data_IF_615084504804
#
_entry.id   IF_615084504804
#
_cell.length_a   1.000
_cell.length_b   1.000
_cell.length_c   1.000
_cell.angle_alpha   90.00
_cell.angle_beta   90.00
_cell.angle_gamma   90.00
#
_symmetry.space_group_name_H-M   'P 1'
#
loop_
_entity.id
_entity.type
_entity.pdbx_description
1 polymer ?
#
# COMPACT_ATOMS: atom_id res chain seq x y z
N UNK A 1 -12.53 -29.72 0.34
CA UNK A 1 -11.91 -29.37 -0.87
C UNK A 1 -10.69 -28.26 -0.61
N UNK A 2 -9.61 -28.32 0.35
CA UNK A 2 -9.01 -27.35 0.88
C UNK A 2 -8.48 -26.32 -0.48
N UNK A 3 -9.05 -25.11 -0.39
CA UNK A 3 -9.04 -24.10 -1.73
C UNK A 3 -7.10 -24.07 -1.10
N UNK A 4 -6.75 -24.22 -2.28
CA UNK A 4 -4.97 -24.08 -2.28
C UNK A 4 -4.56 -21.89 -1.47
N UNK A 5 -4.30 -21.87 -0.60
CA UNK A 5 -3.70 -20.48 -0.23
C UNK A 5 -2.36 -19.93 -1.49
N UNK A 6 -3.82 -19.53 -2.81
CA UNK A 6 -2.99 -18.80 -4.07
C UNK A 6 -2.86 -17.41 -3.71
N UNK A 7 -1.39 -17.27 -3.58
CA UNK A 7 -0.96 -15.75 -2.88
C UNK A 7 -1.41 -14.75 -3.93
N UNK A 8 -1.18 -13.80 -3.90
CA UNK A 8 -1.60 -12.70 -4.85
C UNK A 8 -0.22 -12.52 -5.61
N UNK A 9 -0.34 -12.29 -6.89
CA UNK A 9 0.70 -11.77 -7.41
C UNK A 9 1.89 -10.92 -7.35
N UNK A 10 0.79 -9.47 -6.13
CA UNK A 10 1.77 -8.65 -6.16
C UNK A 10 2.34 -9.08 -4.42
N UNK A 11 1.44 -10.44 -4.19
CA UNK A 11 2.13 -10.59 -2.58
C UNK A 11 3.30 -11.69 -2.90
N UNK A 12 3.15 -12.22 -4.22
CA UNK A 12 4.53 -13.70 -4.14
C UNK A 12 5.94 -12.51 -4.80
N UNK A 13 5.99 -11.81 -5.24
CA UNK A 13 6.34 -10.21 -5.76
C UNK A 13 7.05 -9.89 -4.42
N UNK A 14 6.47 -9.31 -3.59
CA UNK A 14 6.77 -8.54 -1.93
C UNK A 14 7.51 -10.27 -1.46
N UNK A 15 7.17 -10.99 -1.32
CA UNK A 15 8.03 -12.27 -0.68
C UNK A 15 9.31 -12.28 -1.42
N UNK A 16 9.11 -12.07 -2.53
CA UNK A 16 10.82 -12.45 -3.57
C UNK A 16 11.62 -10.98 -2.82
N UNK A 17 11.29 -9.69 -2.94
CA UNK A 17 11.81 -8.75 -2.37
C UNK A 17 12.25 -9.10 -1.01
N UNK A 18 11.49 -8.93 -0.23
CA UNK A 18 11.69 -9.58 1.31
C UNK A 18 12.36 -10.69 1.22
N UNK A 19 12.36 -11.57 0.56
CA UNK A 19 13.60 -12.55 0.82
C UNK A 19 15.28 -12.24 0.39
N UNK A 20 15.38 -11.65 -0.41
CA UNK A 20 16.24 -10.92 -1.42
C UNK A 20 16.83 -10.00 0.14
N UNK A 21 15.84 -9.50 0.30
CA UNK A 21 16.34 -8.23 1.36
C UNK A 21 17.27 -8.67 2.94
N UNK A 22 16.01 -9.45 3.37
CA UNK A 22 16.85 -10.31 4.14
C UNK A 22 17.98 -11.29 3.93
N UNK A 23 18.25 -11.84 2.57
CA UNK A 23 19.60 -12.19 2.43
C UNK A 23 20.82 -11.60 2.36
N UNK A 24 20.73 -10.61 1.26
CA UNK A 24 21.62 -9.63 1.79
C UNK A 24 22.03 -8.95 3.00
N UNK A 25 20.90 -8.73 4.04
CA UNK A 25 21.57 -7.93 5.04
C UNK A 25 21.60 -8.83 5.90
N UNK A 26 21.41 -10.40 6.03
CA UNK A 26 22.08 -11.54 6.75
C UNK A 26 23.54 -11.33 6.57
N UNK A 27 24.10 -11.51 4.90
CA UNK A 27 25.33 -10.77 4.54
C UNK A 27 26.45 -10.33 4.67
N UNK A 28 25.37 -9.02 4.89
CA UNK A 28 25.89 -7.46 5.05
C UNK A 28 26.10 -6.52 5.99
N UNK A 29 24.84 -7.05 6.93
CA UNK A 29 24.58 -6.16 7.95
C UNK A 29 24.43 -6.78 9.08
N UNK A 30 24.25 -6.03 10.09
CA UNK A 30 24.64 -6.57 11.57
C UNK A 30 22.91 -6.88 12.28
N UNK A 31 23.09 -8.07 13.07
CA UNK A 31 22.24 -8.90 13.56
C UNK A 31 20.90 -8.35 13.66
N UNK A 32 21.22 -6.99 14.62
CA UNK A 32 20.09 -5.97 15.05
C UNK A 32 19.26 -5.60 13.85
N UNK A 33 20.13 -4.98 12.82
CA UNK A 33 19.38 -4.63 11.60
C UNK A 33 18.90 -5.55 11.05
N UNK A 34 19.05 -6.85 10.71
CA UNK A 34 18.56 -7.95 9.95
C UNK A 34 17.40 -8.17 10.71
N UNK A 35 17.62 -8.40 12.30
CA UNK A 35 16.03 -8.51 12.67
C UNK A 35 15.01 -7.63 12.74
N UNK A 36 15.40 -6.27 12.84
CA UNK A 36 14.93 -5.07 12.75
C UNK A 36 13.77 -5.01 11.07
N UNK A 37 14.67 -5.79 10.17
CA UNK A 37 14.12 -5.66 9.22
C UNK A 37 12.93 -6.74 8.90
N UNK A 38 13.73 -7.96 9.50
CA UNK A 38 12.78 -9.07 9.30
C UNK A 38 11.27 -9.05 9.85
N UNK A 39 11.43 -8.34 11.11
CA UNK A 39 9.93 -7.59 11.74
C UNK A 39 9.05 -6.81 10.99
N UNK A 40 9.91 -5.68 10.69
CA UNK A 40 9.74 -4.58 9.74
C UNK A 40 8.75 -5.34 8.45
N UNK A 41 9.28 -6.50 7.76
CA UNK A 41 8.89 -7.02 6.94
C UNK A 41 7.49 -7.89 7.66
N UNK A 42 7.47 -8.64 8.06
CA UNK A 42 6.09 -9.43 9.19
C UNK A 42 5.18 -8.16 9.27
N UNK A 43 5.77 -6.93 9.77
CA UNK A 43 4.52 -5.65 10.22
C UNK A 43 3.60 -5.75 8.73
N UNK A 44 4.90 -5.24 7.77
CA UNK A 44 4.24 -5.12 6.59
C UNK A 44 3.09 -6.15 5.95
N UNK A 45 3.56 -7.00 5.92
CA UNK A 45 2.72 -8.03 4.95
C UNK A 45 1.51 -8.29 5.99
N UNK A 46 1.43 -8.47 6.98
CA UNK A 46 0.05 -7.90 7.85
C UNK A 46 -0.57 -6.89 7.69
N UNK A 47 0.02 -5.84 7.37
CA UNK A 47 -0.75 -4.34 7.17
C UNK A 47 -1.28 -4.44 5.53
N UNK A 48 -0.65 -5.09 5.07
CA UNK A 48 -0.80 -5.51 3.54
C UNK A 48 -2.30 -6.17 3.45
N UNK A 49 -1.81 -6.86 3.65
CA UNK A 49 -2.89 -7.92 3.88
C UNK A 49 -4.46 -7.06 4.52
N UNK A 50 -4.27 -6.66 5.46
CA UNK A 50 -5.37 -5.89 5.92
C UNK A 50 -5.71 -4.94 4.99
N UNK A 51 -5.19 -4.14 4.84
CA UNK A 51 -5.36 -3.20 3.51
C UNK A 51 -6.30 -3.64 2.30
N UNK A 52 -5.82 -4.87 1.73
CA UNK A 52 -6.09 -5.31 0.42
C UNK A 52 -7.47 -6.19 0.91
N UNK A 53 -7.76 -6.47 2.07
CA UNK A 53 -9.26 -6.94 2.21
C UNK A 53 -10.68 -5.94 3.04
N UNK A 54 -9.66 -4.74 3.22
CA UNK A 54 -10.50 -3.80 3.59
C UNK A 54 -10.70 -2.82 1.91
N UNK A 55 -10.11 -2.90 1.16
CA UNK A 55 -9.89 -2.41 -0.38
C UNK A 55 -11.29 -3.16 -0.65
N UNK A 56 -11.40 -4.42 -0.50
CA UNK A 56 -12.11 -5.77 -1.21
C UNK A 56 -13.08 -5.31 -0.91
N UNK A 57 -13.66 -5.11 0.84
CA UNK A 57 -14.84 -4.90 0.86
C UNK A 57 -15.62 -3.28 0.17
N UNK A 58 -14.74 -2.66 0.38
CA UNK A 58 -14.91 -0.78 -0.09
C UNK A 58 -15.14 -1.26 -1.66
N UNK A 59 -14.74 -2.06 -2.42
CA UNK A 59 -15.38 -2.49 -3.82
C UNK A 59 -16.36 -3.29 -4.13
N UNK A 60 -16.60 -4.06 -3.11
CA UNK A 60 -17.52 -5.17 -2.86
C UNK A 60 -19.13 -3.88 -2.70
N UNK A 61 -18.75 -2.71 -2.02
CA UNK A 61 -20.14 -1.88 -2.03
C UNK A 61 -20.67 -2.77 -0.06
N UNK A 62 -19.29 -3.02 0.47
CA UNK A 62 -19.87 -3.45 1.74
C UNK A 62 -19.54 -2.78 2.88
N UNK A 63 -18.74 -1.78 2.36
CA UNK A 63 -18.10 -0.27 3.29
C UNK A 63 -19.10 0.63 2.60
N UNK A 64 -19.77 0.87 3.29
CA UNK A 64 -20.88 2.18 2.77
C UNK A 64 -20.27 3.28 3.19
N UNK A 65 -19.98 4.24 2.39
CA UNK A 65 -19.49 5.71 2.45
C UNK A 65 -17.66 6.16 3.02
N UNK A 66 -17.28 7.38 2.59
CA UNK A 66 -16.45 7.47 3.04
C UNK A 66 -15.43 7.40 4.54
N UNK A 67 -16.44 7.97 5.48
CA UNK A 67 -15.77 7.57 6.90
C UNK A 67 -15.49 6.31 7.33
N UNK A 68 -16.34 5.36 6.87
CA UNK A 68 -16.38 4.03 7.05
C UNK A 68 -14.54 3.34 6.97
N UNK A 69 -14.23 4.05 5.51
CA UNK A 69 -13.26 3.50 5.20
C UNK A 69 -12.19 4.10 6.18
N UNK A 70 -12.17 5.70 6.21
CA UNK A 70 -11.48 6.39 6.65
C UNK A 70 -10.94 6.07 8.13
N UNK A 71 -12.16 5.82 8.52
CA UNK A 71 -11.47 5.21 10.35
C UNK A 71 -11.48 3.76 10.39
N UNK A 72 -11.21 2.91 9.26
CA UNK A 72 -10.77 1.42 9.41
C UNK A 72 -9.24 2.14 8.65
N UNK A 73 -8.92 2.78 7.93
CA UNK A 73 -7.43 3.70 7.63
C UNK A 73 -6.75 3.60 9.02
N UNK A 74 -7.48 4.60 9.50
CA UNK A 74 -6.74 5.16 10.51
C UNK A 74 -6.30 4.12 11.68
N UNK A 75 -7.24 3.17 12.35
CA UNK A 75 -6.82 2.06 13.16
C UNK A 75 -5.80 1.69 12.76
N UNK A 76 -5.82 0.89 11.37
CA UNK A 76 -4.66 0.87 10.69
C UNK A 76 -3.35 0.80 11.21
N UNK A 77 -3.54 2.01 10.78
CA UNK A 77 -2.31 3.56 10.81
C UNK A 77 -1.80 3.79 12.44
N UNK A 78 -2.62 3.89 12.91
CA UNK A 78 -2.41 3.70 14.50
C UNK A 78 -2.32 2.49 15.39
N UNK A 79 -2.48 1.10 14.43
CA UNK A 79 -1.79 0.20 15.17
C UNK A 79 -0.82 -0.34 14.84
N UNK A 80 -0.31 0.11 13.36
CA UNK A 80 1.00 0.00 12.71
C UNK A 80 2.06 1.14 13.33
N UNK A 81 1.72 1.95 13.63
CA UNK A 81 2.73 3.22 14.06
C UNK A 81 2.65 2.37 15.91
N UNK A 82 1.71 2.03 16.46
CA UNK A 82 2.07 1.62 17.73
C UNK A 82 2.95 0.28 17.59
N UNK A 83 3.15 -0.40 17.00
CA UNK A 83 4.01 -1.73 16.82
C UNK A 83 5.08 -1.42 16.70
N UNK A 84 5.39 -0.40 15.26
CA UNK A 84 6.76 0.36 15.28
C UNK A 84 7.04 1.00 16.70
N UNK A 85 6.63 1.70 17.36
CA UNK A 85 6.70 2.08 18.54
C UNK A 85 7.20 1.46 19.40
N UNK A 86 6.48 0.31 20.13
CA UNK A 86 7.03 -0.35 20.74
C UNK A 86 8.32 -1.28 20.51
N UNK A 87 8.38 -1.72 18.95
CA UNK A 87 9.39 -2.29 18.44
C UNK A 87 10.77 -1.68 18.79
N UNK A 88 10.80 -0.15 18.44
CA UNK A 88 12.13 0.86 18.94
C UNK A 88 12.12 1.26 19.66
N UNK A 89 10.92 1.27 20.79
CA UNK A 89 11.49 1.27 22.21
C UNK A 89 12.17 -0.27 22.58
N UNK A 90 11.88 -1.55 22.41
CA UNK A 90 12.37 -2.60 22.35
C UNK A 90 13.49 -2.93 21.88
N UNK A 91 14.54 -1.60 21.37
CA UNK A 91 15.69 -1.93 20.78
C UNK A 91 15.71 -2.07 19.15
N UNK A 92 14.82 -2.19 18.55
CA UNK A 92 14.48 -2.16 16.76
C UNK A 92 15.55 -1.02 16.17
N UNK A 93 16.36 -1.45 15.27
CA UNK A 93 17.27 -0.31 14.55
C UNK A 93 15.89 0.31 13.62
N UNK A 94 15.98 1.47 13.75
CA UNK A 94 15.15 2.03 12.95
C UNK A 94 14.80 2.28 11.59
N UNK A 95 16.31 2.11 11.05
CA UNK A 95 16.30 2.19 9.63
C UNK A 95 16.16 0.35 8.95
N UNK A 96 16.54 -0.75 9.95
CA UNK A 96 16.14 -1.63 8.91
C UNK A 96 14.41 -1.93 9.30
N UNK A 97 13.67 -1.69 10.38
CA UNK A 97 12.14 -1.10 10.58
C UNK A 97 11.65 -0.78 9.42
N UNK A 98 12.16 -0.22 9.50
CA UNK A 98 11.61 1.36 8.00
C UNK A 98 11.73 0.81 6.84
N UNK A 99 12.76 0.22 6.07
CA UNK A 99 12.93 -0.50 5.28
C UNK A 99 12.23 -1.33 5.07
N UNK A 100 11.87 -2.58 6.23
CA UNK A 100 11.34 -3.57 6.48
C UNK A 100 9.88 -3.04 5.47
N UNK A 101 9.34 -2.10 6.56
CA UNK A 101 7.99 -2.07 6.19
C UNK A 101 7.61 -1.31 5.07
N UNK A 102 8.68 -1.09 4.10
CA UNK A 102 8.99 -0.38 2.97
C UNK A 102 9.01 -1.30 1.73
N UNK A 103 8.76 -2.60 1.80
CA UNK A 103 9.16 -3.94 0.78
C UNK A 103 8.21 -3.59 -0.01
N UNK A 104 6.88 -3.55 0.34
CA UNK A 104 6.01 -3.35 -0.35
C UNK A 104 6.10 -2.61 -1.31
N UNK A 105 6.21 -1.20 -1.62
CA UNK A 105 6.71 0.05 -2.21
C UNK A 105 6.92 -0.50 -3.55
N UNK A 106 8.34 -1.55 -3.47
CA UNK A 106 8.51 -1.33 -4.82
C UNK A 106 7.55 -2.61 -5.61
N UNK A 107 7.05 -3.80 -4.47
CA UNK A 107 6.26 -4.80 -5.43
C UNK A 107 4.82 -4.14 -5.79
N UNK A 108 4.39 -3.37 -5.31
CA UNK A 108 3.30 -2.42 -5.72
C UNK A 108 3.50 -1.62 -6.85
N UNK A 109 4.92 -0.82 -7.34
CA UNK A 109 4.96 -0.30 -8.85
C UNK A 109 5.38 -1.07 -9.37
N UNK A 110 6.24 -2.34 -9.35
CA UNK A 110 5.81 -3.33 -10.19
C UNK A 110 4.72 -4.06 -11.00
N UNK A 111 4.49 -4.07 -10.11
CA UNK A 111 2.85 -4.59 -9.69
C UNK A 111 2.00 -4.00 -10.72
N UNK A 112 1.60 -2.75 -10.37
CA UNK A 112 0.77 -1.61 -11.28
C UNK A 112 1.82 -1.65 -12.56
N UNK A 113 3.34 -1.27 -12.51
CA UNK A 113 4.08 -1.49 -14.20
C UNK A 113 3.44 -2.67 -15.21
N UNK A 114 3.38 -3.43 -14.42
CA UNK A 114 2.88 -5.05 -15.38
C UNK A 114 1.55 -5.39 -15.85
N UNK A 115 0.38 -4.71 -14.77
CA UNK A 115 -0.47 -4.78 -14.99
C UNK A 115 -1.10 -3.34 -15.30
N UNK A 116 -0.31 -2.27 -15.74
CA UNK A 116 -1.09 -1.38 -17.11
C UNK A 116 -1.87 -1.60 -17.73
N UNK A 117 -3.12 -1.18 -17.52
CA UNK A 117 -4.05 -1.09 -18.99
C UNK A 117 -3.06 -0.87 -20.58
N UNK A 118 -3.43 -1.08 -21.31
CA UNK A 118 -2.87 -0.26 -23.09
C UNK A 118 -3.55 0.79 -22.88
N UNK A 119 -2.50 2.17 -23.34
CA UNK A 119 -2.91 3.93 -23.52
C UNK A 119 -3.79 3.44 -24.44
N UNK A 120 -4.99 3.87 -24.07
CA UNK A 120 -6.23 4.11 -25.27
C UNK A 120 -5.99 4.96 -25.69
N UNK A 121 -5.83 4.73 -27.34
CA UNK A 121 -5.61 6.44 -27.99
C UNK A 121 -6.98 6.85 -28.26
N UNK A 122 -7.97 6.47 -27.98
CA UNK A 122 -9.54 7.08 -28.07
C UNK A 122 -9.71 7.24 -26.90
N UNK A 123 -9.43 7.11 -25.66
CA UNK A 123 -9.39 7.49 -24.31
C UNK A 123 -10.05 9.25 -24.71
N UNK A 124 -10.97 9.39 -23.96
CA UNK A 124 -11.16 10.83 -24.00
C UNK A 124 -10.32 11.82 -23.24
N UNK A 125 -9.73 12.18 -23.42
CA UNK A 125 -8.51 13.05 -23.00
C UNK A 125 -8.63 14.77 -23.45
N UNK A 126 -8.91 15.84 -22.50
CA UNK A 126 -9.13 16.91 -22.42
C UNK A 126 -7.82 17.30 -23.51
N UNK A 127 -7.95 18.73 -23.93
CA UNK A 127 -6.93 19.25 -24.46
C UNK A 127 -5.79 19.49 -23.68
N UNK A 128 -4.25 19.58 -24.21
CA UNK A 128 -3.42 19.86 -22.75
C UNK A 128 -3.72 21.46 -22.76
N UNK A 129 -4.07 22.57 -23.23
CA UNK A 129 -4.64 23.78 -22.55
C UNK A 129 -5.85 23.77 -21.69
N UNK A 130 -6.50 22.90 -21.97
CA UNK A 130 -7.70 22.93 -21.72
C UNK A 130 -8.24 23.55 -19.66
N UNK A 131 -9.18 24.34 -19.67
CA UNK A 131 -8.70 24.59 -18.55
C UNK A 131 -9.37 23.84 -17.02
N UNK A 132 -10.28 22.71 -18.08
CA UNK A 132 -11.31 22.23 -16.94
C UNK A 132 -9.71 20.54 -16.51
N UNK A 133 -8.40 21.29 -16.89
CA UNK A 133 -7.62 19.95 -16.09
C UNK A 133 -7.17 20.60 -14.52
N UNK A 134 -7.32 22.09 -14.38
CA UNK A 134 -7.35 22.39 -12.99
C UNK A 134 -8.80 21.92 -12.19
N UNK A 135 -10.15 21.61 -12.75
CA UNK A 135 -11.05 21.04 -11.99
C UNK A 135 -11.37 19.62 -12.58
N UNK A 136 -10.38 19.09 -13.09
CA UNK A 136 -10.02 17.61 -13.23
C UNK A 136 -10.14 16.99 -11.96
N UNK A 137 -10.30 16.02 -11.52
CA UNK A 137 -10.45 14.65 -10.29
C UNK A 137 -9.50 13.65 -10.98
N UNK A 138 -8.52 13.64 -10.92
CA UNK A 138 -7.96 11.76 -10.85
C UNK A 138 -8.74 11.00 -10.28
N UNK A 139 -9.01 11.10 -9.16
CA UNK A 139 -9.88 10.00 -7.97
C UNK A 139 -11.26 10.11 -8.53
N UNK A 140 -11.99 10.79 -9.02
CA UNK A 140 -13.60 10.51 -9.24
C UNK A 140 -13.70 9.84 -10.93
N UNK A 141 -12.48 10.71 -11.72
CA UNK A 141 -12.55 10.22 -13.46
C UNK A 141 -13.57 11.64 -14.16
N UNK A 142 -13.80 12.69 -13.30
CA UNK A 142 -14.86 13.52 -13.79
C UNK A 142 -14.14 14.93 -13.30
N UNK A 143 -14.79 16.01 -13.37
CA UNK A 143 -14.47 17.45 -13.02
C UNK A 143 -15.60 17.16 -11.77
N UNK A 144 -14.30 18.25 -10.88
CA UNK A 144 -15.38 18.40 -9.21
C UNK A 144 -16.11 19.93 -9.47
N UNK A 145 -17.17 19.50 -9.27
CA UNK A 145 -18.47 20.14 -9.43
C UNK A 145 -18.16 21.77 -8.18
N UNK A 146 -18.54 22.62 -8.37
CA UNK A 146 -17.92 23.95 -7.45
C UNK A 146 -19.17 24.11 -6.68
N UNK A 147 -19.07 23.05 -5.88
CA UNK A 147 -20.31 23.27 -4.61
C UNK A 147 -20.02 21.95 -3.22
N UNK A 148 -19.03 20.61 -3.50
CA UNK A 148 -18.97 19.82 -2.58
C UNK A 148 -17.99 19.99 -1.36
N UNK A 149 -17.48 21.09 -1.64
CA UNK A 149 -15.88 21.18 -0.64
C UNK A 149 -17.09 22.32 0.82
N UNK A 150 -18.11 22.22 0.57
CA UNK A 150 -18.71 23.49 1.89
C UNK A 150 -19.66 22.61 2.72
N UNK A 151 -19.83 21.31 2.12
CA UNK A 151 -20.63 20.47 3.69
C UNK A 151 -19.89 19.54 4.37
N UNK A 152 -18.79 18.96 4.30
CA UNK A 152 -18.13 18.41 4.87
C UNK A 152 -17.13 18.63 6.13
#
# INVERSE_FOLDING_TARGET
MIRGFALHPMERVNFGISAGAIAVSAAFASPVFTSSLVLGIALEAVNFRALRLATARLFSGELSGGSAWALLFAIRLTMLLGAMGVALVAGAHPIGLLVGVSTIVPAALLGAWWIRPPLDPDAPALAPEDPSWDTWSVWRAGEVEPGEEDEA
#
